data_IF_500571279632
#
_entry.id   IF_500571279632
#
_cell.length_a   1.000
_cell.length_b   1.000
_cell.length_c   1.000
_cell.angle_alpha   90.00
_cell.angle_beta   90.00
_cell.angle_gamma   90.00
#
_symmetry.space_group_name_H-M   'P 1'
#
loop_
_entity.id
_entity.type
_entity.pdbx_description
1 polymer ?
#
# COMPACT_ATOMS: atom_id res chain seq x y z
N UNK A 1 -15.03 13.21 50.81
CA UNK A 1 -15.35 12.32 49.46
C UNK A 1 -15.57 12.87 48.38
N UNK A 2 -14.87 14.32 47.35
CA UNK A 2 -15.62 14.52 46.33
C UNK A 2 -15.52 13.59 45.33
N UNK A 3 -16.70 12.68 44.85
CA UNK A 3 -16.64 12.44 43.90
C UNK A 3 -16.50 12.96 42.41
N UNK A 4 -15.41 13.01 41.86
CA UNK A 4 -15.79 13.75 40.35
C UNK A 4 -16.99 13.15 39.49
N UNK A 5 -17.88 13.51 39.65
CA UNK A 5 -18.84 13.01 38.39
C UNK A 5 -18.18 13.43 37.33
N UNK A 6 -17.77 12.70 36.25
CA UNK A 6 -17.61 12.32 35.19
C UNK A 6 -18.88 12.32 34.07
N UNK A 7 -18.95 13.54 33.42
CA UNK A 7 -20.53 13.69 32.89
C UNK A 7 -20.56 12.33 31.43
N UNK A 8 -20.84 11.18 31.79
CA UNK A 8 -20.58 11.08 30.69
C UNK A 8 -21.67 9.65 30.28
N UNK A 9 -22.33 10.01 31.49
CA UNK A 9 -23.67 9.01 31.57
C UNK A 9 -24.89 10.16 31.28
N UNK A 10 -24.82 11.25 31.38
CA UNK A 10 -26.09 12.17 31.01
C UNK A 10 -26.14 12.26 29.69
N UNK A 11 -27.54 12.78 29.34
CA UNK A 11 -28.16 13.06 28.11
C UNK A 11 -27.17 13.95 27.17
N UNK A 12 -26.77 15.25 28.11
CA UNK A 12 -25.84 15.74 27.21
C UNK A 12 -24.63 15.20 27.03
N UNK A 13 -23.90 14.59 27.78
CA UNK A 13 -22.87 13.67 27.25
C UNK A 13 -23.04 12.95 25.66
N UNK A 14 -23.93 11.86 26.37
CA UNK A 14 -24.02 11.29 25.08
C UNK A 14 -24.23 12.14 23.90
N UNK A 15 -25.14 13.14 24.16
CA UNK A 15 -25.52 14.28 22.25
C UNK A 15 -23.86 14.61 22.43
N UNK A 16 -23.50 15.04 23.31
CA UNK A 16 -22.14 16.16 22.69
C UNK A 16 -21.18 14.92 22.02
N UNK A 17 -21.13 13.48 23.04
CA UNK A 17 -20.15 12.59 22.14
C UNK A 17 -20.45 11.96 20.86
N UNK A 18 -21.60 11.86 20.59
CA UNK A 18 -22.22 11.89 19.05
C UNK A 18 -22.32 12.51 18.08
N UNK A 19 -22.05 14.43 18.18
CA UNK A 19 -21.90 15.02 18.09
C UNK A 19 -19.94 15.03 17.27
N UNK A 20 -19.33 15.14 18.37
CA UNK A 20 -17.79 14.64 17.91
C UNK A 20 -17.52 13.56 17.55
N UNK A 21 -18.34 12.55 17.36
CA UNK A 21 -18.63 11.57 16.51
C UNK A 21 -18.41 11.98 15.19
N UNK A 22 -19.85 12.47 14.95
CA UNK A 22 -19.99 13.19 13.37
C UNK A 22 -19.04 13.89 12.74
N UNK A 23 -18.51 14.88 13.75
CA UNK A 23 -17.17 15.69 13.07
C UNK A 23 -15.99 15.03 12.66
N UNK A 24 -15.62 14.27 13.75
CA UNK A 24 -14.49 13.31 13.34
C UNK A 24 -15.14 12.55 12.49
N UNK A 25 -16.07 12.16 11.71
CA UNK A 25 -16.38 11.31 10.73
C UNK A 25 -16.12 12.84 9.51
N UNK A 26 -16.65 13.30 9.22
CA UNK A 26 -17.08 14.47 8.49
C UNK A 26 -15.52 15.39 7.99
N UNK A 27 -14.73 15.38 8.61
CA UNK A 27 -13.25 15.80 8.83
C UNK A 27 -12.45 14.27 8.34
N UNK A 28 -12.61 13.80 7.83
CA UNK A 28 -12.24 12.39 7.43
C UNK A 28 -12.54 11.87 6.17
N UNK A 29 -13.82 12.13 6.01
CA UNK A 29 -14.58 12.58 4.31
C UNK A 29 -13.80 13.61 4.16
N UNK A 30 -13.87 14.71 4.54
CA UNK A 30 -12.54 15.76 3.37
C UNK A 30 -11.01 15.83 3.03
N UNK A 31 -10.99 14.88 4.44
CA UNK A 31 -9.16 14.33 4.28
C UNK A 31 -8.95 13.85 2.88
N UNK A 32 -10.18 12.76 2.34
CA UNK A 32 -10.01 11.61 1.60
C UNK A 32 -10.59 12.36 0.56
N UNK A 33 -11.09 13.56 0.66
CA UNK A 33 -11.27 13.86 -1.12
C UNK A 33 -10.68 15.12 -1.52
N UNK A 34 -9.63 15.40 -0.61
CA UNK A 34 -8.31 16.20 -1.03
C UNK A 34 -7.07 14.76 -1.23
N UNK A 35 -6.92 14.30 -0.77
CA UNK A 35 -6.35 13.35 -0.46
C UNK A 35 -6.08 12.70 -1.94
N UNK A 36 -7.27 12.30 -2.40
CA UNK A 36 -7.52 11.57 -4.22
C UNK A 36 -7.28 13.05 -5.00
N UNK A 37 -7.85 14.34 -4.64
CA UNK A 37 -7.56 15.33 -5.80
C UNK A 37 -5.63 15.43 -5.71
N UNK A 38 -4.88 15.35 -4.60
CA UNK A 38 -3.58 15.00 -4.54
C UNK A 38 -2.94 14.20 -5.38
N UNK A 39 -3.64 12.75 -4.97
CA UNK A 39 -2.80 11.61 -5.96
C UNK A 39 -3.23 11.72 -7.44
N UNK A 40 -4.31 12.40 -7.88
CA UNK A 40 -4.78 12.35 -9.30
C UNK A 40 -3.73 13.40 -9.51
N UNK A 41 -3.34 14.90 -9.37
CA UNK A 41 -2.69 15.81 -9.71
C UNK A 41 -0.54 14.81 -9.24
N UNK A 42 -0.69 14.45 -8.61
CA UNK A 42 0.54 13.43 -8.76
C UNK A 42 0.76 12.49 -9.58
N UNK A 43 -0.72 11.85 -10.07
CA UNK A 43 -0.43 10.78 -11.32
C UNK A 43 -0.48 11.67 -12.48
N UNK A 44 -0.99 12.89 -12.88
CA UNK A 44 -0.93 13.75 -13.96
C UNK A 44 0.97 14.27 -14.11
N UNK A 45 1.46 14.29 -12.86
CA UNK A 45 2.94 14.59 -12.72
C UNK A 45 3.89 13.82 -13.74
N UNK A 46 3.39 12.50 -12.86
CA UNK A 46 3.98 11.00 -14.13
C UNK A 46 4.34 10.44 -12.73
N UNK A 47 4.07 10.89 -11.20
CA UNK A 47 4.77 10.60 -9.93
C UNK A 47 4.46 8.79 -9.61
N UNK A 48 5.57 8.30 -10.02
CA UNK A 48 5.16 6.48 -9.72
C UNK A 48 4.36 5.99 -7.98
N UNK A 49 3.35 5.77 -8.17
CA UNK A 49 3.42 4.74 -6.55
C UNK A 49 3.32 3.89 -6.79
N UNK A 50 3.83 3.02 -5.01
CA UNK A 50 4.03 1.75 -4.87
C UNK A 50 5.35 1.62 -4.69
N UNK A 51 5.35 0.19 -4.68
CA UNK A 51 7.10 0.02 -4.55
C UNK A 51 7.61 -0.32 -5.86
N UNK A 52 8.55 0.13 -6.12
CA UNK A 52 9.60 0.23 -7.36
C UNK A 52 9.96 -1.24 -7.42
N UNK A 53 9.35 -1.75 -9.06
CA UNK A 53 10.05 -2.71 -9.65
C UNK A 53 11.23 -3.10 -9.31
N UNK A 54 11.91 -4.57 -8.93
CA UNK A 54 12.76 -5.03 -7.92
C UNK A 54 13.80 -5.03 -9.19
N UNK A 55 13.24 -5.54 -10.79
CA UNK A 55 14.08 -5.56 -11.71
C UNK A 55 13.08 -5.06 -13.08
N UNK A 56 13.84 -4.26 -13.93
CA UNK A 56 13.56 -3.68 -14.82
C UNK A 56 13.10 -4.59 -16.52
N UNK A 57 11.72 -4.37 -17.27
CA UNK A 57 11.67 -5.10 -18.44
C UNK A 57 12.75 -5.55 -18.79
N UNK A 58 13.64 -4.74 -19.40
CA UNK A 58 15.09 -5.63 -19.52
C UNK A 58 15.55 -7.00 -18.99
N UNK A 59 15.96 -7.03 -17.65
CA UNK A 59 15.91 -8.00 -16.73
C UNK A 59 14.94 -9.03 -16.99
N UNK A 60 13.89 -8.96 -16.71
CA UNK A 60 13.03 -9.57 -16.71
C UNK A 60 13.49 -11.08 -17.89
N UNK A 61 13.41 -10.14 -18.97
CA UNK A 61 14.05 -11.09 -19.99
C UNK A 61 15.19 -11.57 -20.15
N UNK A 62 16.20 -11.11 -19.73
CA UNK A 62 17.39 -11.92 -19.55
C UNK A 62 17.75 -12.92 -17.97
N UNK A 63 16.51 -12.85 -17.30
CA UNK A 63 16.14 -13.70 -16.41
C UNK A 63 15.24 -14.81 -17.00
N UNK A 64 14.49 -14.62 -17.75
CA UNK A 64 13.61 -15.84 -18.72
C UNK A 64 14.52 -16.47 -19.73
N UNK A 65 15.60 -15.91 -20.35
CA UNK A 65 16.46 -16.78 -21.32
C UNK A 65 17.93 -17.12 -20.43
N UNK A 66 17.92 -17.05 -19.21
CA UNK A 66 18.90 -17.76 -18.38
C UNK A 66 17.99 -19.15 -17.63
N UNK A 67 17.08 -19.09 -18.06
CA UNK A 67 15.81 -20.22 -17.44
C UNK A 67 15.92 -20.85 -17.94
N UNK A 68 15.76 -20.80 -19.23
CA UNK A 68 15.87 -21.31 -20.84
C UNK A 68 16.70 -21.96 -21.11
N UNK A 69 18.46 -21.52 -20.75
CA UNK A 69 19.04 -21.95 -20.98
C UNK A 69 19.82 -22.96 -19.84
N UNK A 70 18.50 -22.96 -18.97
CA UNK A 70 18.49 -24.40 -17.87
C UNK A 70 19.28 -23.70 -16.69
N UNK A 71 19.51 -22.68 -16.60
CA UNK A 71 19.90 -21.93 -14.70
C UNK A 71 18.68 -22.59 -13.83
N UNK A 72 19.89 -22.87 -12.79
CA UNK A 72 19.03 -23.19 -11.59
C UNK A 72 18.69 -22.03 -10.35
N UNK A 73 17.07 -22.05 -10.18
CA UNK A 73 16.87 -20.72 -9.78
C UNK A 73 17.25 -20.47 -8.39
N UNK A 74 17.96 -21.01 -7.31
CA UNK A 74 18.85 -20.92 -6.43
C UNK A 74 20.03 -20.13 -7.12
N UNK A 75 21.22 -20.20 -7.89
CA UNK A 75 21.77 -19.26 -8.57
C UNK A 75 21.02 -18.15 -8.81
N UNK A 76 19.78 -17.89 -9.75
CA UNK A 76 19.20 -16.88 -9.94
C UNK A 76 18.98 -15.78 -8.68
N UNK A 77 18.31 -16.48 -7.30
CA UNK A 77 18.24 -16.38 -6.25
C UNK A 77 19.46 -15.46 -5.92
N UNK A 78 20.69 -16.09 -5.73
CA UNK A 78 21.84 -15.60 -5.13
C UNK A 78 22.44 -13.98 -6.35
N UNK A 79 22.20 -14.47 -7.60
CA UNK A 79 22.56 -13.49 -8.44
C UNK A 79 21.57 -12.10 -8.63
N UNK A 80 20.77 -12.63 -8.62
CA UNK A 80 19.54 -11.05 -8.33
C UNK A 80 19.15 -10.71 -7.25
N UNK A 81 19.62 -11.30 -5.64
CA UNK A 81 19.31 -11.18 -4.80
C UNK A 81 17.95 -10.98 -4.03
N UNK A 82 17.08 -11.97 -4.78
CA UNK A 82 15.08 -12.32 -4.43
C UNK A 82 14.83 -13.29 -4.07
N UNK A 83 14.03 -13.10 -3.63
CA UNK A 83 13.39 -14.36 -3.14
C UNK A 83 13.03 -15.43 -3.93
N UNK A 84 12.74 -16.59 -3.62
CA UNK A 84 12.42 -17.68 -4.72
C UNK A 84 10.83 -17.11 -5.31
N UNK A 85 9.93 -16.54 -4.01
CA UNK A 85 8.56 -16.35 -4.70
C UNK A 85 9.33 -14.93 -5.95
N UNK A 86 9.41 -14.26 -5.86
CA UNK A 86 9.96 -13.28 -6.66
C UNK A 86 10.29 -13.08 -7.48
N UNK A 87 11.21 -14.40 -7.89
CA UNK A 87 11.74 -15.25 -9.29
C UNK A 87 10.57 -15.90 -10.00
N UNK A 88 9.94 -16.63 -9.31
CA UNK A 88 8.64 -17.58 -9.90
C UNK A 88 7.73 -16.48 -10.34
N UNK A 89 7.48 -15.29 -9.53
CA UNK A 89 6.07 -14.19 -10.18
C UNK A 89 7.15 -13.45 -11.48
N UNK A 90 8.07 -13.51 -11.83
CA UNK A 90 8.88 -12.76 -12.91
C UNK A 90 8.91 -14.12 -13.72
N UNK A 91 8.69 -15.35 -13.80
CA UNK A 91 8.56 -16.16 -14.35
C UNK A 91 7.29 -16.63 -15.05
N UNK A 92 6.64 -17.05 -14.35
CA UNK A 92 5.16 -16.83 -14.24
C UNK A 92 4.26 -15.87 -15.18
N UNK A 93 4.48 -15.02 -14.83
CA UNK A 93 3.98 -14.18 -15.52
C UNK A 93 4.91 -13.74 -17.33
N UNK A 94 5.62 -14.64 -17.90
CA UNK A 94 5.49 -14.89 -19.00
C UNK A 94 4.70 -16.18 -19.64
N UNK A 95 3.55 -17.00 -18.98
CA UNK A 95 2.13 -17.40 -19.63
C UNK A 95 1.11 -17.21 -19.39
N UNK A 96 1.17 -15.91 -19.53
CA UNK A 96 -0.43 -15.06 -19.98
C UNK A 96 -0.27 -14.05 -20.87
#
# INVERSE_FOLDING_TARGET
MTKKHTRKADATGRLLFKMLGAIGQFVTEIRAERQMDGILKAKGNGIKFGCSKALSHQGVLVLQQKRASGLQIKELMREYGLSKATIYRHLGNAMG
#
